data_IF_102334053126
#
_entry.id   IF_102334053126
#
_cell.length_a   1.000
_cell.length_b   1.000
_cell.length_c   1.000
_cell.angle_alpha   90.00
_cell.angle_beta   90.00
_cell.angle_gamma   90.00
#
_symmetry.space_group_name_H-M   'P 1'
#
loop_
_entity.id
_entity.type
_entity.pdbx_description
1 polymer ?
#
# COMPACT_ATOMS: atom_id res chain seq x y z
N UNK A 1 -13.03 5.66 1.26
CA UNK A 1 -13.23 4.86 0.17
C UNK A 1 -13.16 6.08 -1.07
N UNK A 2 -12.24 6.31 -1.87
CA UNK A 2 -12.10 7.33 -2.78
C UNK A 2 -12.32 6.57 -4.22
N UNK A 3 -13.63 6.49 -4.75
CA UNK A 3 -13.38 5.38 -5.59
C UNK A 3 -12.79 6.39 -7.24
N UNK A 4 -11.85 5.94 -8.21
CA UNK A 4 -11.47 6.26 -9.20
C UNK A 4 -12.55 7.61 -10.20
N UNK A 5 -12.02 8.82 -10.26
CA UNK A 5 -12.37 9.53 -10.48
C UNK A 5 -12.73 9.88 -11.83
N UNK A 6 -13.71 9.20 -12.83
CA UNK A 6 -14.42 9.49 -13.79
C UNK A 6 -14.31 10.73 -13.91
N UNK A 7 -13.80 10.80 -15.33
CA UNK A 7 -15.05 12.48 -15.95
C UNK A 7 -16.51 12.76 -15.55
N UNK A 8 -16.59 13.38 -14.10
CA UNK A 8 -17.86 13.49 -14.05
C UNK A 8 -17.50 15.41 -13.76
N UNK A 9 -19.03 16.10 -14.17
CA UNK A 9 -19.45 17.32 -13.92
C UNK A 9 -18.89 17.83 -12.85
N UNK A 10 -18.17 19.39 -12.65
CA UNK A 10 -17.84 19.71 -11.42
C UNK A 10 -19.03 19.82 -10.17
N UNK A 11 -20.19 19.72 -10.37
CA UNK A 11 -20.90 19.43 -9.74
C UNK A 11 -20.91 17.70 -8.52
N UNK A 12 -20.49 16.96 -8.88
CA UNK A 12 -19.87 15.65 -7.89
C UNK A 12 -19.20 16.00 -7.26
N UNK A 13 -17.80 16.66 -8.03
CA UNK A 13 -16.95 17.31 -6.44
C UNK A 13 -17.26 18.25 -5.67
N UNK A 14 -18.70 19.20 -5.98
CA UNK A 14 -18.74 19.26 -4.99
C UNK A 14 -19.57 19.10 -4.15
N UNK A 15 -20.34 18.48 -4.44
CA UNK A 15 -21.01 17.30 -3.78
C UNK A 15 -20.53 16.71 -2.50
N UNK A 16 -19.49 16.11 -3.31
CA UNK A 16 -18.25 14.95 -2.01
C UNK A 16 -17.73 16.10 -1.32
N UNK A 17 -17.26 17.12 -1.31
CA UNK A 17 -16.36 17.72 -0.91
C UNK A 17 -17.19 17.93 0.30
N UNK A 18 -18.57 18.38 -0.15
CA UNK A 18 -19.21 19.19 1.10
C UNK A 18 -19.71 18.02 2.10
N UNK A 19 -20.19 16.63 1.64
CA UNK A 19 -20.48 15.68 2.51
C UNK A 19 -19.28 15.33 3.64
N UNK A 20 -18.06 15.47 2.92
CA UNK A 20 -17.08 14.75 3.55
C UNK A 20 -16.63 15.75 4.52
N UNK A 21 -16.87 16.93 4.39
CA UNK A 21 -16.43 18.11 5.63
C UNK A 21 -17.68 18.56 6.25
N UNK A 22 -18.46 17.61 5.96
CA UNK A 22 -20.24 17.44 7.54
C UNK A 22 -19.74 16.64 7.86
N UNK A 23 -19.57 15.67 7.60
CA UNK A 23 -19.12 14.18 8.09
C UNK A 23 -17.48 14.04 9.21
N UNK A 24 -16.73 15.25 8.86
CA UNK A 24 -15.64 15.34 9.60
C UNK A 24 -14.65 14.69 9.10
N UNK A 25 -13.18 14.50 8.81
CA UNK A 25 -11.97 13.89 8.58
C UNK A 25 -11.43 13.97 10.37
N UNK A 26 -11.91 12.39 10.28
CA UNK A 26 -11.11 11.82 11.22
C UNK A 26 -9.64 12.06 11.61
N UNK A 27 -8.98 13.10 12.37
CA UNK A 27 -7.30 12.83 12.41
C UNK A 27 -7.09 11.84 13.43
N UNK A 28 -6.66 10.89 12.60
CA UNK A 28 -6.10 9.33 13.39
C UNK A 28 -4.97 10.54 13.22
N UNK A 29 -3.77 10.49 14.80
CA UNK A 29 -2.53 11.02 15.47
C UNK A 29 -1.93 9.70 14.85
N UNK A 30 -2.22 9.26 13.77
CA UNK A 30 -1.15 8.04 13.10
C UNK A 30 0.08 8.99 11.95
N UNK A 31 0.99 9.84 12.24
CA UNK A 31 2.08 10.65 11.22
C UNK A 31 2.16 9.74 10.13
N UNK A 32 1.81 10.80 9.32
CA UNK A 32 2.59 9.99 7.92
C UNK A 32 4.26 10.22 8.21
N UNK A 33 4.75 8.79 8.01
CA UNK A 33 5.91 8.20 8.53
C UNK A 33 6.52 7.69 6.85
N UNK A 34 5.68 7.23 6.21
CA UNK A 34 6.33 7.26 4.81
C UNK A 34 6.22 7.93 3.78
N UNK A 35 7.16 8.57 3.07
CA UNK A 35 7.19 9.29 2.54
C UNK A 35 7.60 8.93 0.70
N UNK A 36 7.33 9.37 -0.32
CA UNK A 36 8.00 9.43 -1.60
C UNK A 36 9.22 10.28 -1.54
N UNK A 37 10.13 10.05 -1.64
CA UNK A 37 11.57 10.80 -1.77
C UNK A 37 11.07 11.98 -3.38
N UNK A 38 11.38 12.93 -2.75
CA UNK A 38 11.26 14.62 -3.88
C UNK A 38 12.05 13.84 -5.34
N UNK A 39 11.62 13.99 -6.74
CA UNK A 39 12.38 13.90 -7.63
C UNK A 39 13.45 14.55 -7.85
N UNK A 40 13.60 16.04 -7.66
CA UNK A 40 15.27 16.33 -6.86
C UNK A 40 16.11 15.43 -6.24
N UNK A 41 15.78 14.78 -5.52
CA UNK A 41 16.70 14.23 -4.71
C UNK A 41 16.81 12.90 -5.59
N UNK A 42 16.26 12.21 -6.22
CA UNK A 42 15.96 10.97 -6.52
C UNK A 42 17.07 11.48 -8.23
N UNK A 43 16.77 12.36 -8.49
CA UNK A 43 17.64 12.84 -9.19
C UNK A 43 18.90 12.69 -9.41
N UNK A 44 19.80 12.94 -8.27
CA UNK A 44 20.52 12.90 -7.60
C UNK A 44 21.32 11.65 -8.04
N UNK A 45 20.96 10.65 -7.41
CA UNK A 45 20.82 9.26 -7.33
C UNK A 45 20.30 8.70 -7.54
N UNK A 46 19.91 7.84 -8.65
CA UNK A 46 18.87 6.93 -9.00
C UNK A 46 18.27 5.45 -7.94
N UNK A 47 19.60 4.96 -7.82
CA UNK A 47 20.14 3.54 -7.48
C UNK A 47 19.75 3.86 -5.73
N UNK A 48 20.15 4.83 -5.28
CA UNK A 48 20.17 5.27 -3.77
C UNK A 48 18.46 5.16 -2.92
N UNK A 49 17.75 5.56 -3.87
CA UNK A 49 16.19 5.70 -3.81
C UNK A 49 15.04 4.61 -4.67
N UNK A 50 15.73 4.69 -5.56
CA UNK A 50 14.60 3.27 -6.54
C UNK A 50 15.22 1.86 -5.62
N UNK A 51 14.66 0.88 -5.47
CA UNK A 51 15.09 -0.63 -5.49
C UNK A 51 15.41 -0.94 -6.71
N UNK A 52 16.63 -1.67 -6.79
CA UNK A 52 16.96 -2.41 -7.70
C UNK A 52 16.66 -3.75 -7.82
N UNK A 53 16.48 -4.30 -6.63
CA UNK A 53 16.33 -5.86 -6.86
C UNK A 53 14.81 -6.38 -5.93
N UNK A 54 14.75 -5.48 -4.81
CA UNK A 54 13.18 -6.13 -4.57
C UNK A 54 12.38 -4.81 -3.81
N UNK A 55 11.28 -4.80 -4.32
CA UNK A 55 10.64 -4.15 -3.38
C UNK A 55 9.80 -4.54 -1.91
N UNK A 56 9.59 -3.00 -1.35
CA UNK A 56 8.47 -3.26 0.28
C UNK A 56 8.14 -2.20 -0.30
N UNK A 57 6.26 -3.08 0.37
CA UNK A 57 5.54 -2.32 0.11
C UNK A 57 5.11 -1.37 -1.16
N UNK A 58 3.96 -0.70 -0.94
CA UNK A 58 2.77 -0.41 -1.87
C UNK A 58 3.49 0.90 -2.98
N UNK A 59 4.60 1.48 -2.42
CA UNK A 59 4.92 2.69 -3.40
C UNK A 59 6.27 2.24 -4.48
N UNK A 60 6.85 1.09 -4.24
CA UNK A 60 7.37 0.48 -5.51
C UNK A 60 6.29 -1.26 -5.94
N UNK A 61 5.79 -1.54 -5.70
CA UNK A 61 5.02 -2.56 -6.40
C UNK A 61 4.38 -2.50 -7.74
N UNK A 62 3.99 -2.98 -8.42
CA UNK A 62 3.76 -3.35 -9.85
C UNK A 62 5.15 -2.87 -10.44
N UNK A 63 6.19 -2.78 -10.50
CA UNK A 63 7.81 -2.34 -11.19
C UNK A 63 8.22 -3.71 -11.77
N UNK A 64 8.43 -3.65 -13.13
CA UNK A 64 8.16 -4.88 -13.91
C UNK A 64 9.42 -5.18 -13.80
N UNK A 65 10.70 -4.21 -13.51
CA UNK A 65 12.27 -4.39 -13.45
C UNK A 65 12.54 -5.15 -11.81
N UNK A 66 11.52 -5.39 -11.08
CA UNK A 66 11.68 -6.50 -9.71
C UNK A 66 10.39 -7.44 -9.60
N UNK A 67 10.08 -7.83 -10.66
CA UNK A 67 8.88 -9.06 -10.88
C UNK A 67 9.77 -10.25 -10.52
N UNK A 68 10.82 -10.33 -10.80
CA UNK A 68 11.40 -12.03 -10.09
C UNK A 68 11.05 -11.89 -8.95
N UNK A 69 11.92 -10.91 -8.00
CA UNK A 69 11.62 -10.90 -6.65
C UNK A 69 10.14 -11.04 -6.16
N UNK A 70 9.21 -10.68 -6.56
CA UNK A 70 8.13 -10.99 -6.09
C UNK A 70 7.28 -12.67 -6.45
N UNK A 71 7.73 -13.12 -7.34
CA UNK A 71 8.09 -14.43 -6.77
C UNK A 71 8.59 -15.81 -6.20
N UNK A 72 9.77 -14.80 -5.65
CA UNK A 72 10.85 -15.35 -4.68
C UNK A 72 10.06 -15.21 -3.44
N UNK A 73 8.92 -13.90 -2.91
CA UNK A 73 8.37 -13.61 -2.05
C UNK A 73 7.23 -14.83 -2.27
N UNK A 74 6.44 -14.83 -3.06
CA UNK A 74 5.58 -15.90 -2.82
C UNK A 74 6.10 -17.65 -2.02
N UNK A 75 7.14 -17.82 -3.17
CA UNK A 75 8.13 -18.73 -2.52
C UNK A 75 7.69 -19.14 -0.76
N UNK A 76 8.47 -17.64 0.07
CA UNK A 76 9.07 -18.01 1.17
C UNK A 76 7.39 -17.70 1.89
N UNK A 77 6.30 -17.14 1.27
CA UNK A 77 5.13 -17.08 2.07
C UNK A 77 4.51 -18.80 2.04
N UNK A 78 5.27 -19.30 1.18
CA UNK A 78 4.02 -20.77 1.16
C UNK A 78 5.33 -21.19 2.27
N UNK A 79 6.33 -21.13 2.15
CA UNK A 79 7.27 -21.80 3.04
C UNK A 79 6.58 -21.06 4.75
N UNK A 80 6.37 -20.39 4.96
CA UNK A 80 5.79 -19.55 6.12
C UNK A 80 4.90 -20.52 6.95
N UNK A 81 4.05 -20.68 6.05
CA UNK A 81 2.51 -21.36 5.97
C UNK A 81 2.83 -22.85 6.19
N UNK A 82 4.09 -23.37 5.74
CA UNK A 82 4.15 -24.97 5.77
C UNK A 82 4.52 -25.12 7.61
N UNK A 83 5.91 -24.14 7.02
CA UNK A 83 6.40 -24.17 8.73
C UNK A 83 5.81 -24.16 10.18
N UNK A 84 4.60 -22.77 9.52
CA UNK A 84 3.87 -22.17 10.70
C UNK A 84 2.17 -22.90 10.52
N UNK A 85 1.83 -24.13 10.17
CA UNK A 85 0.53 -24.92 10.32
C UNK A 85 -0.59 -23.87 11.07
N UNK A 86 -0.06 -23.32 11.49
CA UNK A 86 -1.58 -22.47 12.45
C UNK A 86 -1.76 -21.17 11.71
N UNK A 87 -0.83 -20.78 11.10
CA UNK A 87 -0.96 -19.47 10.45
C UNK A 87 -1.75 -19.51 8.98
N UNK A 88 -3.06 -19.41 8.71
CA UNK A 88 -3.25 -18.94 7.54
C UNK A 88 -2.88 -17.65 6.75
N UNK A 89 -2.43 -17.32 5.74
CA UNK A 89 -2.72 -16.13 4.67
C UNK A 89 -3.91 -15.10 5.25
N UNK A 90 -4.80 -15.98 4.63
CA UNK A 90 -6.15 -15.51 5.32
C UNK A 90 -6.71 -14.85 6.16
N UNK A 91 -6.02 -15.02 7.24
CA UNK A 91 -6.56 -14.55 8.45
C UNK A 91 -5.60 -13.07 7.99
N UNK A 92 -4.29 -13.42 8.32
CA UNK A 92 -3.31 -12.29 8.37
C UNK A 92 -4.11 -11.42 7.33
N UNK A 93 -4.53 -11.35 6.27
CA UNK A 93 -4.92 -10.46 5.32
C UNK A 93 -6.21 -9.91 5.42
N UNK A 94 -7.32 -10.71 6.37
CA UNK A 94 -8.66 -10.42 7.11
C UNK A 94 -8.05 -9.18 8.04
N UNK A 95 -7.01 -9.36 8.56
CA UNK A 95 -6.66 -8.80 9.76
C UNK A 95 -6.05 -7.26 9.20
N UNK A 96 -5.24 -7.06 7.76
CA UNK A 96 -4.85 -5.66 7.79
C UNK A 96 -6.06 -5.15 6.71
N UNK A 97 -7.11 -6.24 6.07
CA UNK A 97 -7.65 -5.04 5.54
C UNK A 97 -8.92 -4.61 6.64
N UNK A 98 -8.83 -5.28 8.08
CA UNK A 98 -9.62 -4.25 9.07
C UNK A 98 -8.84 -3.33 9.15
N UNK A 99 -7.48 -3.10 9.24
CA UNK A 99 -6.88 -2.19 9.76
C UNK A 99 -6.38 -0.79 8.40
N UNK A 100 -7.01 -1.15 7.79
CA UNK A 100 -6.76 -0.37 6.25
C UNK A 100 -6.23 1.21 6.27
N UNK A 101 -7.15 1.58 6.82
CA UNK A 101 -7.25 2.68 7.47
C UNK A 101 -6.33 3.51 7.87
N UNK A 102 -5.64 2.80 9.06
CA UNK A 102 -4.44 3.16 9.99
C UNK A 102 -3.26 2.76 9.03
N UNK A 103 -3.00 1.87 8.42
CA UNK A 103 -1.92 1.63 7.04
C UNK A 103 -1.71 2.62 6.66
N UNK A 104 -2.86 2.78 5.82
CA UNK A 104 -2.96 4.36 4.41
C UNK A 104 -2.69 5.55 5.68
N UNK A 105 -3.04 5.67 6.67
CA UNK A 105 -2.53 6.94 7.03
C UNK A 105 -0.63 7.06 7.82
N UNK A 106 -0.13 6.07 7.33
CA UNK A 106 1.03 6.05 7.39
C UNK A 106 2.03 6.48 6.60
N UNK A 107 1.05 6.65 5.29
CA UNK A 107 1.66 6.86 3.98
C UNK A 107 1.40 8.30 3.33
N UNK A 108 2.00 9.46 3.09
CA UNK A 108 2.15 10.62 2.71
C UNK A 108 1.43 10.49 1.32
N UNK A 109 0.93 9.90 0.46
CA UNK A 109 0.38 9.78 -0.76
C UNK A 109 -0.78 8.81 -0.90
N UNK A 110 -1.55 9.32 -1.42
CA UNK A 110 -2.71 8.15 -1.90
C UNK A 110 -2.38 6.64 -2.16
N UNK A 111 -2.35 5.68 -2.04
CA UNK A 111 -2.48 4.56 -1.91
C UNK A 111 -3.46 3.98 -3.08
N UNK A 112 -2.91 3.72 -5.32
CA UNK A 112 -4.45 3.17 -5.27
C UNK A 112 -4.11 1.77 -5.64
N UNK A 113 -4.78 1.54 -4.43
CA UNK A 113 -4.64 0.27 -4.19
C UNK A 113 -6.07 0.09 -3.53
N UNK A 114 -6.85 -1.33 -3.71
CA UNK A 114 -8.13 -1.76 -2.89
C UNK A 114 -8.05 -2.08 -1.42
N UNK A 115 -8.70 -2.95 -0.85
CA UNK A 115 -8.09 -3.36 0.47
C UNK A 115 -7.33 -4.40 0.28
N UNK A 116 -7.78 -5.34 -0.60
CA UNK A 116 -7.54 -6.79 -0.43
C UNK A 116 -6.15 -6.99 -0.96
N UNK A 117 -5.96 -6.35 -2.34
CA UNK A 117 -4.84 -6.15 -2.68
C UNK A 117 -3.61 -5.03 -1.92
N UNK A 118 -3.47 -4.27 -1.33
CA UNK A 118 -3.15 -4.14 -0.34
C UNK A 118 -2.25 -4.48 0.94
N UNK A 119 -3.67 -5.47 1.26
CA UNK A 119 -3.78 -6.39 2.84
C UNK A 119 -2.54 -7.40 2.39
N UNK A 120 -2.46 -8.34 0.84
CA UNK A 120 -1.85 -9.17 0.07
C UNK A 120 -0.63 -8.89 0.03
N UNK A 121 -0.30 -7.34 -0.44
CA UNK A 121 0.94 -6.84 -0.74
C UNK A 121 2.00 -6.81 0.86
N UNK A 122 1.48 -6.34 2.05
CA UNK A 122 1.91 -6.47 3.70
C UNK A 122 2.07 -7.88 3.51
N UNK A 123 1.06 -8.70 3.69
CA UNK A 123 1.20 -10.24 4.21
C UNK A 123 2.12 -10.80 3.47
N UNK A 124 2.55 -10.88 1.75
CA UNK A 124 3.98 -11.39 1.33
C UNK A 124 5.25 -10.47 1.42
N UNK A 125 4.89 -9.19 1.55
CA UNK A 125 6.15 -8.76 1.88
C UNK A 125 6.65 -8.94 3.24
N UNK A 126 6.08 -8.72 4.49
CA UNK A 126 6.22 -9.33 5.68
C UNK A 126 6.81 -10.84 6.24
N UNK A 127 6.86 -12.16 4.77
CA UNK A 127 6.82 -13.00 4.92
C UNK A 127 7.70 -13.31 4.54
N UNK A 128 8.86 -12.48 3.45
CA UNK A 128 9.77 -12.56 3.06
C UNK A 128 10.97 -12.03 4.06
N UNK A 129 10.81 -11.52 4.97
CA UNK A 129 11.80 -10.85 5.63
C UNK A 129 11.87 -12.07 7.17
#
# INVERSE_FOLDING_TARGET
MIKQFNRSTGCEWVIHIKRTLDEGIEDEDVPDCIFIVPKAIVSTSQEAYIPQLVAIGPYHHRRVELFEMERYKLVEAERVQKKYQNIRFGDIVEHLEENDATVRACYHAYLDFDREELAWTFAIDASFL
#
